data_IF_932756085542
#
_entry.id   IF_932756085542
#
_cell.length_a   1.000
_cell.length_b   1.000
_cell.length_c   1.000
_cell.angle_alpha   90.00
_cell.angle_beta   90.00
_cell.angle_gamma   90.00
#
_symmetry.space_group_name_H-M   'P 1'
#
loop_
_entity.id
_entity.type
_entity.pdbx_description
1 polymer ?
#
# COMPACT_ATOMS: atom_id res chain seq x y z
N UNK A 1 -10.28 -11.33 -14.57
CA UNK A 1 -9.24 -11.10 -13.30
C UNK A 1 -8.01 -10.15 -13.69
N UNK A 2 -7.97 -9.41 -12.68
CA UNK A 2 -7.63 -7.94 -12.29
C UNK A 2 -6.98 -8.15 -11.08
N UNK A 3 -5.81 -9.13 -10.52
CA UNK A 3 -5.21 -8.94 -9.50
C UNK A 3 -3.96 -8.29 -8.97
N UNK A 4 -3.68 -7.82 -7.63
CA UNK A 4 -2.90 -6.42 -7.80
C UNK A 4 -1.61 -7.71 -6.84
N UNK A 5 -0.64 -7.89 -7.23
CA UNK A 5 -0.03 -8.83 -6.58
C UNK A 5 1.21 -7.41 -6.13
N UNK A 6 1.97 -8.32 -5.01
CA UNK A 6 2.87 -7.05 -4.50
C UNK A 6 3.66 -7.79 -3.69
N UNK A 7 5.17 -7.84 -3.46
CA UNK A 7 5.99 -7.41 -2.03
C UNK A 7 5.46 -6.99 -1.24
N UNK A 8 5.50 -7.37 0.19
CA UNK A 8 5.88 -6.52 1.72
C UNK A 8 6.98 -5.88 1.71
N UNK A 9 6.37 -4.65 1.86
CA UNK A 9 7.18 -3.22 2.62
C UNK A 9 7.25 -2.21 2.95
N UNK A 10 8.07 -1.82 3.78
CA UNK A 10 8.02 -0.61 5.20
C UNK A 10 8.43 0.49 4.88
N UNK A 11 8.04 1.43 4.06
CA UNK A 11 9.30 2.30 4.21
C UNK A 11 8.81 3.59 5.69
N UNK A 12 10.32 4.15 5.88
CA UNK A 12 9.95 4.93 7.14
C UNK A 12 10.11 6.39 6.19
N UNK A 13 8.63 7.29 6.72
CA UNK A 13 8.47 8.48 6.15
C UNK A 13 7.80 9.65 7.55
N UNK A 14 8.52 10.28 7.54
CA UNK A 14 9.08 11.33 8.93
C UNK A 14 9.04 10.61 10.07
N UNK A 15 9.55 9.52 10.27
CA UNK A 15 9.05 8.50 11.60
C UNK A 15 7.77 7.82 11.76
N UNK A 16 6.93 8.05 10.50
CA UNK A 16 6.02 6.80 10.89
C UNK A 16 6.21 5.72 9.72
N UNK A 17 5.67 4.61 10.12
CA UNK A 17 5.74 3.95 8.98
C UNK A 17 5.02 3.80 7.53
N UNK A 18 5.00 3.26 6.51
CA UNK A 18 3.93 3.68 5.15
C UNK A 18 4.70 2.03 4.63
N UNK A 19 3.44 1.42 5.11
CA UNK A 19 3.11 -0.41 4.49
C UNK A 19 2.88 -0.07 2.99
N UNK A 20 4.20 -1.08 1.98
CA UNK A 20 3.47 -1.53 0.79
C UNK A 20 3.19 -2.83 0.64
N UNK A 21 1.83 -3.05 0.42
CA UNK A 21 0.79 -4.20 0.21
C UNK A 21 0.31 -4.32 -0.91
N UNK A 22 -0.97 -4.93 -1.32
CA UNK A 22 -1.74 -4.80 -2.37
C UNK A 22 -2.15 -3.69 -2.93
N UNK A 23 -3.02 -2.95 -2.11
CA UNK A 23 -3.73 -1.50 -2.24
C UNK A 23 -2.88 -0.76 -2.70
N UNK A 24 -1.90 -0.33 -1.69
CA UNK A 24 -1.08 0.86 -2.76
C UNK A 24 0.20 0.16 -3.83
N UNK A 25 0.28 -0.43 -3.97
CA UNK A 25 0.71 -0.96 -5.17
C UNK A 25 0.29 -0.80 -6.42
N UNK A 26 -1.61 -0.39 -6.41
CA UNK A 26 -2.01 0.07 -7.44
C UNK A 26 -1.66 1.81 -7.76
N UNK A 27 -0.81 1.81 -6.62
CA UNK A 27 -0.25 3.89 -6.76
C UNK A 27 0.84 3.99 -8.25
N UNK A 28 1.36 2.65 -8.19
CA UNK A 28 2.29 2.38 -9.41
C UNK A 28 1.38 2.51 -10.71
N UNK A 29 -0.12 2.80 -10.87
CA UNK A 29 -0.49 3.13 -11.83
C UNK A 29 -0.86 4.67 -12.65
N UNK A 30 -0.95 5.58 -11.02
CA UNK A 30 -0.73 6.68 -11.77
C UNK A 30 0.10 7.39 -12.81
N UNK A 31 -0.13 8.28 -13.24
CA UNK A 31 0.79 8.89 -14.51
C UNK A 31 1.54 10.41 -13.51
N UNK A 32 2.34 9.80 -13.31
CA UNK A 32 3.24 10.64 -12.71
C UNK A 32 4.13 12.01 -13.13
N UNK A 33 3.33 12.35 -14.40
CA UNK A 33 3.03 13.57 -15.12
C UNK A 33 2.28 14.41 -14.37
N UNK A 34 1.12 13.43 -14.03
CA UNK A 34 -0.02 14.64 -13.25
C UNK A 34 -0.11 14.34 -11.53
N UNK A 35 1.09 13.50 -10.72
CA UNK A 35 1.14 13.24 -9.71
C UNK A 35 2.16 13.65 -9.88
N UNK A 36 3.19 14.62 -9.51
CA UNK A 36 4.73 15.06 -9.53
C UNK A 36 5.20 14.61 -7.85
N UNK A 37 5.86 13.57 -7.72
CA UNK A 37 6.42 14.22 -6.66
C UNK A 37 7.24 15.57 -5.98
N UNK A 38 7.33 16.07 -5.24
CA UNK A 38 8.10 16.99 -4.38
C UNK A 38 9.21 17.28 -4.74
N UNK A 39 10.02 16.77 -5.53
CA UNK A 39 11.22 16.57 -6.11
C UNK A 39 11.64 15.46 -6.98
N UNK A 40 12.27 15.85 -7.79
CA UNK A 40 12.64 14.38 -9.37
C UNK A 40 13.24 13.36 -8.64
N UNK A 41 14.01 13.41 -7.12
CA UNK A 41 14.02 12.36 -6.15
C UNK A 41 13.21 11.39 -5.75
N UNK A 42 12.11 12.54 -5.10
CA UNK A 42 11.30 11.51 -4.44
C UNK A 42 10.05 10.50 -4.96
N UNK A 43 10.16 9.47 -4.89
CA UNK A 43 9.90 8.15 -4.55
C UNK A 43 8.68 7.66 -3.85
N UNK A 44 9.06 8.46 -2.91
CA UNK A 44 7.69 8.12 -1.63
C UNK A 44 6.90 9.00 -0.94
N UNK A 45 7.23 10.13 -1.72
CA UNK A 45 6.40 11.46 -1.59
C UNK A 45 5.82 11.96 -2.53
N UNK A 46 4.50 11.51 -2.40
CA UNK A 46 3.36 12.05 -3.42
C UNK A 46 2.36 12.72 -2.33
N UNK A 47 2.70 14.67 -2.35
CA UNK A 47 1.91 15.03 -3.05
C UNK A 47 0.94 16.35 -1.70
N UNK A 48 0.44 17.26 -1.86
CA UNK A 48 -1.28 17.10 -1.38
C UNK A 48 -1.91 16.77 -2.29
N UNK A 49 -2.65 15.96 -2.40
CA UNK A 49 -3.43 15.12 -0.95
C UNK A 49 -1.97 13.91 -0.50
N UNK A 50 -2.25 13.93 1.00
CA UNK A 50 -1.10 13.04 1.56
C UNK A 50 -1.45 11.41 0.50
N UNK A 51 0.10 10.09 0.78
CA UNK A 51 -0.25 8.87 0.61
C UNK A 51 -1.94 8.36 0.87
N UNK A 52 -2.21 8.63 2.30
CA UNK A 52 -3.33 7.62 2.63
C UNK A 52 -4.54 8.24 2.13
N UNK A 53 -4.68 9.53 1.53
CA UNK A 53 -5.90 10.60 0.59
C UNK A 53 -5.89 9.60 -0.15
N UNK A 54 -4.61 9.89 -1.14
CA UNK A 54 -4.89 9.18 -2.57
C UNK A 54 -4.98 7.68 -2.92
N UNK A 55 -5.15 7.00 -1.56
CA UNK A 55 -5.46 5.70 -1.60
C UNK A 55 -6.87 5.30 -1.27
N UNK A 56 -7.17 6.25 -0.69
CA UNK A 56 -8.34 6.37 -0.60
C UNK A 56 -9.41 6.52 -2.09
N UNK A 57 -8.74 7.88 -2.73
CA UNK A 57 -9.22 8.19 -4.36
C UNK A 57 -8.78 6.67 -5.27
N UNK A 58 -7.95 5.82 -5.38
CA UNK A 58 -7.54 4.65 -5.84
C UNK A 58 -8.60 3.99 -5.86
N UNK A 59 -9.10 3.45 -4.41
CA UNK A 59 -9.90 2.56 -4.10
C UNK A 59 -11.00 2.69 -4.71
N UNK A 60 -11.93 3.78 -4.37
CA UNK A 60 -13.06 4.20 -4.82
C UNK A 60 -12.95 4.45 -6.96
N UNK A 61 -12.00 4.41 -6.52
CA UNK A 61 -11.92 5.18 -8.34
C UNK A 61 -11.88 3.53 -9.37
N UNK A 62 -10.53 2.80 -9.23
CA UNK A 62 -10.05 1.34 -9.26
C UNK A 62 -9.98 0.32 -8.66
N UNK A 63 -10.17 0.66 -7.48
CA UNK A 63 -9.93 -0.45 -7.32
C UNK A 63 -10.74 -1.38 -6.76
N UNK A 64 -12.40 -1.14 -6.84
CA UNK A 64 -13.65 -2.05 -6.83
C UNK A 64 -13.23 -2.75 -8.29
N UNK A 65 -12.24 -2.54 -9.12
CA UNK A 65 -12.25 -2.87 -10.42
C UNK A 65 -11.23 -4.27 -9.95
N UNK A 66 -10.10 -4.70 -8.80
CA UNK A 66 -9.50 -5.64 -8.82
C UNK A 66 -10.66 -6.76 -7.85
N UNK A 67 -10.69 -8.02 -8.57
CA UNK A 67 -10.95 -9.24 -8.59
C UNK A 67 -10.41 -9.80 -7.37
N UNK A 68 -9.53 -9.43 -6.74
CA UNK A 68 -8.49 -9.90 -5.42
C UNK A 68 -6.99 -9.30 -5.91
N UNK A 69 -6.25 -9.94 -4.69
CA UNK A 69 -4.77 -9.45 -4.68
C UNK A 69 -3.25 -10.65 -3.89
N UNK A 70 -2.73 -10.62 -4.10
CA UNK A 70 -1.30 -11.12 -3.57
C UNK A 70 -0.71 -10.58 -2.75
N UNK A 71 -0.11 -10.44 -1.34
CA UNK A 71 0.55 -9.36 -0.86
C UNK A 71 2.31 -10.93 -0.38
N UNK A 72 2.89 -11.30 -1.33
CA UNK A 72 4.26 -11.83 -0.90
C UNK A 72 5.04 -11.24 0.37
N UNK A 73 4.41 -12.02 1.36
CA UNK A 73 5.15 -11.71 2.83
C UNK A 73 5.97 -13.13 3.05
N UNK A 74 6.72 -13.33 2.19
CA UNK A 74 8.15 -14.44 2.45
C UNK A 74 9.18 -13.76 2.64
N UNK A 75 8.76 -12.59 2.64
CA UNK A 75 10.10 -11.13 3.39
C UNK A 75 9.19 -9.63 3.53
N UNK A 76 9.58 -9.27 4.73
CA UNK A 76 9.16 -8.39 4.93
C UNK A 76 10.40 -7.56 4.37
N UNK A 77 10.54 -6.24 3.57
CA UNK A 77 11.59 -5.17 2.96
C UNK A 77 11.87 -4.00 4.14
N UNK A 78 12.28 -3.68 4.31
CA UNK A 78 12.17 -2.30 5.91
C UNK A 78 13.62 -1.44 4.65
N UNK A 79 13.00 -0.27 4.36
CA UNK A 79 13.89 0.39 3.70
C UNK A 79 13.02 2.17 4.03
N UNK A 80 14.55 3.23 3.78
CA UNK A 80 14.23 4.56 4.16
C UNK A 80 13.27 5.42 2.55
N UNK A 81 12.57 6.09 2.92
CA UNK A 81 11.38 6.50 1.74
C UNK A 81 11.89 7.18 0.56
N UNK A 82 13.31 7.68 0.92
CA UNK A 82 14.09 8.47 -0.15
C UNK A 82 14.71 7.30 -0.86
N UNK A 83 14.84 5.96 -0.56
CA UNK A 83 15.86 4.98 -1.04
C UNK A 83 14.96 3.55 -0.95
N UNK A 84 13.74 3.58 -1.55
CA UNK A 84 12.58 2.40 -1.50
C UNK A 84 13.20 0.90 -2.08
N UNK A 85 14.38 1.25 -2.81
CA UNK A 85 14.96 0.11 -3.08
C UNK A 85 15.95 -0.49 -2.03
N UNK A 86 16.52 0.38 -1.64
CA UNK A 86 17.99 0.24 -0.06
C UNK A 86 17.53 -0.21 1.02
N UNK A 87 17.74 -1.73 1.38
CA UNK A 87 17.04 -1.57 2.67
C UNK A 87 17.74 -3.25 3.22
N UNK A 88 16.76 -3.69 4.09
CA UNK A 88 16.82 -5.17 4.55
C UNK A 88 15.72 -6.05 4.06
N UNK A 89 15.96 -7.41 3.97
CA UNK A 89 14.63 -7.86 4.17
C UNK A 89 14.39 -8.71 5.44
N UNK A 90 13.30 -9.27 5.84
CA UNK A 90 13.37 -9.75 6.89
C UNK A 90 12.53 -11.19 6.40
N UNK A 91 12.78 -12.22 7.28
CA UNK A 91 12.00 -13.59 6.80
C UNK A 91 10.33 -12.98 7.77
N UNK A 92 9.42 -13.37 6.96
CA UNK A 92 8.21 -13.85 7.59
C UNK A 92 7.41 -14.75 6.58
N UNK A 93 7.79 -15.84 5.96
CA UNK A 93 7.60 -16.65 5.31
C UNK A 93 6.34 -17.42 4.70
N UNK A 94 5.46 -16.40 4.34
CA UNK A 94 4.10 -16.69 4.33
C UNK A 94 3.55 -15.49 2.86
N UNK A 95 2.52 -16.02 2.45
CA UNK A 95 2.10 -14.98 1.04
C UNK A 95 0.45 -15.32 1.86
N UNK A 96 -0.21 -13.99 1.45
CA UNK A 96 -1.68 -13.91 1.76
C UNK A 96 -2.26 -13.30 0.38
N UNK A 97 -3.44 -13.90 0.10
CA UNK A 97 -3.93 -14.10 -1.03
C UNK A 97 -5.29 -13.71 -0.88
N UNK A 98 -6.53 -13.53 -1.91
CA UNK A 98 -8.33 -13.19 -1.50
C UNK A 98 -8.47 -12.40 -2.15
N UNK A 99 -9.80 -12.23 -2.11
CA UNK A 99 -10.94 -11.42 -2.79
C UNK A 99 -11.04 -9.63 -2.58
N UNK A 100 -10.51 -9.38 -1.20
CA UNK A 100 -10.52 -8.25 -0.70
C UNK A 100 -9.56 -7.23 -0.05
N UNK A 101 -9.12 -6.76 -1.10
CA UNK A 101 -7.44 -5.98 -0.82
C UNK A 101 -7.32 -5.30 0.80
N UNK A 102 -8.31 -4.77 1.22
CA UNK A 102 -7.98 -4.51 2.52
C UNK A 102 -7.56 -5.47 3.53
N UNK A 103 -8.42 -6.74 3.62
CA UNK A 103 -8.24 -7.82 4.36
C UNK A 103 -7.16 -8.31 4.00
N UNK A 104 -6.80 -8.38 3.22
CA UNK A 104 -4.88 -8.98 2.77
C UNK A 104 -4.10 -7.93 2.95
N UNK A 105 -4.28 -6.25 3.16
CA UNK A 105 -2.89 -5.74 3.36
C UNK A 105 -3.11 -5.79 5.25
N UNK A 106 -4.14 -5.97 5.51
CA UNK A 106 -4.26 -5.79 7.19
C UNK A 106 -3.87 -7.32 7.76
N UNK A 107 -4.35 -8.32 7.21
CA UNK A 107 -3.34 -9.83 7.39
C UNK A 107 -1.92 -9.75 7.11
N UNK A 108 -1.45 -8.96 6.15
CA UNK A 108 0.05 -9.05 5.60
C UNK A 108 0.74 -7.80 6.75
N UNK A 109 0.24 -7.06 7.18
CA UNK A 109 0.45 -6.21 8.45
C UNK A 109 0.70 -7.58 9.83
N UNK A 110 -0.79 -7.92 10.10
CA UNK A 110 -0.39 -8.84 11.07
C UNK A 110 1.05 -9.96 10.89
N UNK A 111 0.89 -10.69 9.87
CA UNK A 111 1.96 -11.37 9.72
C UNK A 111 2.85 -11.19 10.40
N UNK A 112 3.65 -10.12 9.75
CA UNK A 112 4.37 -8.98 9.01
C UNK A 112 5.44 -8.30 10.46
N UNK A 113 3.84 -8.74 11.50
CA UNK A 113 4.49 -7.68 13.02
C UNK A 113 4.26 -6.42 12.59
N UNK A 114 3.91 -5.84 11.88
CA UNK A 114 3.65 -4.23 11.71
C UNK A 114 2.72 -3.67 12.04
N UNK A 115 3.09 -2.56 12.16
CA UNK A 115 1.83 -1.32 12.51
C UNK A 115 0.08 -1.30 11.15
N UNK A 116 -0.97 -1.63 11.74
CA UNK A 116 -1.58 -1.37 10.57
C UNK A 116 -1.67 -0.39 9.41
N UNK A 117 -1.79 -0.42 8.36
CA UNK A 117 -1.34 0.57 7.31
C UNK A 117 -2.13 1.52 7.18
N UNK A 118 -1.32 2.65 7.38
CA UNK A 118 -2.56 4.04 7.81
C UNK A 118 -3.68 4.60 7.01
N UNK A 119 -3.44 3.80 5.92
CA UNK A 119 -4.91 3.79 4.50
C UNK A 119 -5.74 2.95 4.45
N UNK A 120 -5.86 1.89 5.93
CA UNK A 120 -7.36 1.14 5.61
C UNK A 120 -8.23 1.47 6.87
N UNK A 121 -7.99 2.25 7.83
CA UNK A 121 -9.12 2.69 8.21
C UNK A 121 -9.68 3.83 7.69
N UNK A 122 -9.40 4.54 7.21
CA UNK A 122 -9.96 5.59 6.66
C UNK A 122 -10.70 5.09 5.22
N UNK A 123 -10.35 4.28 4.28
CA UNK A 123 -10.78 3.31 3.71
C UNK A 123 -12.39 2.46 3.89
N UNK A 124 -12.48 2.35 5.26
CA UNK A 124 -12.99 1.15 5.52
C UNK A 124 -14.13 1.73 6.39
N UNK A 125 -14.48 3.06 6.94
CA UNK A 125 -14.98 3.98 7.27
C UNK A 125 -15.90 4.72 5.99
N UNK A 126 -14.97 4.71 4.72
CA UNK A 126 -15.55 5.24 3.39
C UNK A 126 -16.48 4.20 2.75
N UNK A 127 -16.20 2.42 2.55
CA UNK A 127 -17.08 1.70 2.26
C UNK A 127 -18.39 1.91 2.88
N UNK A 128 -18.52 2.33 4.95
CA UNK A 128 -19.37 1.75 5.71
C UNK A 128 -20.36 2.84 4.93
N UNK A 129 -20.13 4.47 4.60
CA UNK A 129 -20.99 5.36 4.34
C UNK A 129 -21.56 5.51 3.05
N UNK A 130 -20.63 3.86 2.28
CA UNK A 130 -21.45 3.97 0.79
C UNK A 130 -22.32 2.74 0.75
N UNK A 131 -22.38 1.46 1.64
CA UNK A 131 -23.37 0.66 1.92
C UNK A 131 -24.46 0.74 2.48
N UNK A 132 -24.54 1.98 3.36
CA UNK A 132 -26.11 3.08 4.24
C UNK A 132 -26.07 3.47 3.12
#
# INVERSE_FOLDING_TARGET
CRISVSAFKVTSLKESPLVSATLKNLYGLFPRAKYKARSAHSRGQLHRPSVPQILQDVYGTIGHLFDGGVADCSQKFISQDWRPDVGQGFAVGQVVWGNDLLAIDRQACQLAQEPEANYLAPIEALRQTLED
#
